data_IF_111450771906
#
_entry.id   IF_111450771906
#
_cell.length_a   1.000
_cell.length_b   1.000
_cell.length_c   1.000
_cell.angle_alpha   90.00
_cell.angle_beta   90.00
_cell.angle_gamma   90.00
#
_symmetry.space_group_name_H-M   'P 1'
#
loop_
_entity.id
_entity.type
_entity.pdbx_description
1 polymer ?
#
# COMPACT_ATOMS: atom_id res chain seq x y z
N UNK A 1 -7.61 3.71 20.11
CA UNK A 1 -7.38 4.00 18.58
C UNK A 1 -8.49 4.77 18.43
N UNK A 2 -7.92 5.33 17.04
CA UNK A 2 -9.56 5.88 16.24
C UNK A 2 -11.11 5.42 15.91
N UNK A 3 -11.79 6.18 15.63
CA UNK A 3 -12.97 5.63 15.35
C UNK A 3 -12.82 5.15 14.11
N UNK A 4 -13.17 3.85 13.63
CA UNK A 4 -13.08 2.61 12.21
C UNK A 4 -14.84 3.36 11.74
N UNK A 5 -13.87 3.70 10.12
CA UNK A 5 -15.44 3.75 9.34
C UNK A 5 -15.01 2.57 7.95
N UNK A 6 -15.55 2.35 7.08
CA UNK A 6 -15.85 1.38 5.72
C UNK A 6 -15.68 2.50 4.86
N UNK A 7 -14.51 2.35 3.91
CA UNK A 7 -14.55 3.49 2.79
C UNK A 7 -15.08 2.84 1.56
N UNK A 8 -15.06 1.25 1.49
CA UNK A 8 -15.69 0.79 0.36
C UNK A 8 -15.82 -1.23 0.65
N UNK A 9 -16.30 -1.44 -0.05
CA UNK A 9 -16.44 -3.02 0.10
C UNK A 9 -15.56 -3.72 -1.20
N UNK A 10 -14.72 -5.06 -0.80
CA UNK A 10 -13.93 -5.83 -2.08
C UNK A 10 -14.64 -6.32 -3.13
N UNK A 11 -13.81 -7.20 -3.78
CA UNK A 11 -14.89 -8.36 -4.61
C UNK A 11 -15.75 -9.07 -3.79
N UNK A 12 -15.22 -9.45 -3.09
CA UNK A 12 -15.98 -10.74 -2.35
C UNK A 12 -16.67 -10.08 -1.09
N UNK A 13 -17.16 -8.43 -1.12
CA UNK A 13 -17.91 -8.00 -0.09
C UNK A 13 -17.75 -7.58 1.00
N UNK A 14 -16.18 -7.87 1.55
CA UNK A 14 -15.86 -7.61 2.84
C UNK A 14 -15.34 -5.95 2.41
N UNK A 15 -15.57 -5.44 4.16
CA UNK A 15 -15.35 -3.87 4.30
C UNK A 15 -14.19 -3.99 4.43
N UNK A 16 -13.88 -2.57 3.81
CA UNK A 16 -12.11 -1.93 3.51
C UNK A 16 -11.64 -0.70 4.63
N UNK A 17 -11.56 -1.25 5.86
CA UNK A 17 -11.68 -0.24 7.14
C UNK A 17 -10.43 0.76 6.95
N UNK A 18 -11.15 2.13 7.31
CA UNK A 18 -10.41 3.20 7.82
C UNK A 18 -10.52 3.43 9.30
N UNK A 19 -9.19 3.03 9.63
CA UNK A 19 -9.00 3.84 11.04
C UNK A 19 -8.67 5.48 11.05
N UNK A 20 -9.40 6.40 11.47
CA UNK A 20 -9.47 8.11 11.79
C UNK A 20 -8.32 8.10 13.07
N UNK A 21 -7.28 8.89 12.72
CA UNK A 21 -5.99 9.30 13.90
C UNK A 21 -5.92 10.93 13.17
N UNK A 22 -5.69 11.06 12.13
CA UNK A 22 -5.48 12.95 11.77
C UNK A 22 -5.65 12.83 9.86
N UNK A 23 -5.48 13.76 9.84
CA UNK A 23 -6.18 14.34 8.46
C UNK A 23 -5.01 14.54 7.43
N UNK A 24 -3.36 15.10 7.93
CA UNK A 24 -2.56 15.56 7.19
C UNK A 24 -2.28 14.65 6.44
N UNK A 25 -2.37 12.73 6.60
CA UNK A 25 -1.58 11.73 6.47
C UNK A 25 -2.22 10.31 6.55
N UNK A 26 -2.73 9.78 4.83
CA UNK A 26 -2.90 8.86 4.87
C UNK A 26 -1.82 7.24 4.94
N UNK A 27 -2.02 6.75 5.63
CA UNK A 27 -0.84 5.12 5.32
C UNK A 27 -1.70 4.07 5.08
N UNK A 28 -1.39 3.48 4.53
CA UNK A 28 -1.59 2.26 3.69
C UNK A 28 -1.28 0.80 4.00
N UNK A 29 -1.38 -0.23 4.50
CA UNK A 29 -0.80 -1.63 4.06
C UNK A 29 -1.54 -2.48 3.31
N UNK A 30 -0.87 -3.56 3.13
CA UNK A 30 -1.26 -4.83 2.05
C UNK A 30 -2.06 -4.31 1.55
N UNK A 31 -1.35 -3.90 0.40
CA UNK A 31 -2.12 -3.47 -1.21
C UNK A 31 -1.58 -4.51 -1.82
N UNK A 32 -0.26 -5.41 -1.64
CA UNK A 32 0.11 -6.54 -1.87
C UNK A 32 -0.57 -7.53 -0.99
N UNK A 33 -0.62 -8.37 -1.35
CA UNK A 33 -1.67 -9.46 0.10
C UNK A 33 -0.30 -9.99 0.55
N UNK A 34 0.35 -10.97 -0.04
CA UNK A 34 1.47 -11.52 0.61
C UNK A 34 2.63 -10.74 1.73
N UNK A 35 2.46 -9.13 2.19
CA UNK A 35 3.26 -8.24 2.25
C UNK A 35 2.25 -7.85 3.34
N UNK A 36 1.74 -8.89 4.02
CA UNK A 36 0.80 -8.60 5.79
C UNK A 36 1.95 -7.94 6.74
N UNK A 37 3.05 -8.73 6.57
CA UNK A 37 3.80 -8.34 7.91
C UNK A 37 3.88 -6.94 8.37
N UNK A 38 3.56 -5.90 6.94
CA UNK A 38 3.49 -4.35 7.22
C UNK A 38 2.11 -3.98 8.14
N UNK A 39 1.29 -4.93 7.90
CA UNK A 39 0.13 -4.56 8.85
C UNK A 39 0.09 -4.81 10.17
N UNK A 40 0.79 -5.77 10.74
CA UNK A 40 1.15 -5.79 11.55
C UNK A 40 2.25 -5.22 12.66
N UNK A 41 3.14 -4.87 11.65
CA UNK A 41 4.05 -4.15 11.90
C UNK A 41 4.05 -2.58 12.82
N UNK A 42 2.92 -2.27 11.68
CA UNK A 42 2.31 -0.59 12.02
C UNK A 42 1.35 -0.61 13.19
N UNK A 43 0.27 -1.81 13.14
CA UNK A 43 0.03 -2.42 14.33
C UNK A 43 0.58 -2.16 15.51
N UNK A 44 1.56 -2.80 15.71
CA UNK A 44 2.50 -2.39 16.75
C UNK A 44 3.07 -1.71 17.08
N UNK A 45 3.31 -0.36 16.22
CA UNK A 45 4.33 0.87 16.17
C UNK A 45 2.82 1.91 16.97
N UNK A 46 1.91 1.80 16.35
CA UNK A 46 0.47 2.81 17.08
C UNK A 46 0.06 2.12 18.02
N UNK A 47 -0.21 1.08 18.53
CA UNK A 47 -0.32 0.57 19.89
C UNK A 47 0.46 1.34 21.19
N UNK A 48 1.93 1.13 20.64
CA UNK A 48 2.98 1.95 21.32
C UNK A 48 3.04 3.79 21.24
N UNK A 49 3.04 3.93 20.12
CA UNK A 49 3.17 5.95 20.19
C UNK A 49 1.83 6.39 19.91
N UNK A 50 0.57 5.76 19.39
CA UNK A 50 -0.64 5.97 19.70
C UNK A 50 -0.51 6.50 18.15
N UNK A 51 -2.33 6.68 17.70
CA UNK A 51 -2.12 6.93 16.06
C UNK A 51 -2.71 8.55 15.82
N UNK A 52 -1.55 8.98 15.34
CA UNK A 52 -2.06 10.28 14.74
C UNK A 52 -1.64 10.81 13.22
N UNK A 53 -2.46 9.55 12.10
CA UNK A 53 -2.86 9.78 10.80
C UNK A 53 -3.58 8.69 10.19
N UNK A 54 -4.49 8.77 9.36
CA UNK A 54 -5.30 7.97 8.96
C UNK A 54 -4.59 6.82 8.54
N UNK A 55 -5.05 5.86 9.07
CA UNK A 55 -4.65 4.11 8.98
C UNK A 55 -5.84 3.20 8.41
N UNK A 56 -5.16 2.87 6.52
CA UNK A 56 -6.05 1.70 6.21
C UNK A 56 -5.17 0.46 6.38
N UNK A 57 -5.46 -0.21 7.33
CA UNK A 57 -4.60 -1.54 7.39
C UNK A 57 -4.22 -2.65 6.17
N UNK A 58 -5.62 -2.69 6.02
CA UNK A 58 -5.63 -3.78 5.10
C UNK A 58 -6.53 -3.05 3.49
N UNK A 59 -5.70 -2.89 2.39
CA UNK A 59 -6.21 -2.19 1.05
C UNK A 59 -6.84 -3.49 0.75
N UNK A 60 -6.36 -4.30 0.44
CA UNK A 60 -6.39 -5.95 -0.25
C UNK A 60 -6.66 -7.21 0.43
N UNK A 61 -8.13 -6.54 1.25
CA UNK A 61 -8.70 -7.96 1.79
C UNK A 61 -8.46 -9.05 1.54
N UNK A 62 -9.67 -9.55 0.22
CA UNK A 62 -9.72 -10.37 -0.10
C UNK A 62 -7.98 -11.18 -0.68
N UNK A 63 -6.80 -10.74 -0.82
CA UNK A 63 -5.93 -10.98 -1.32
C UNK A 63 -5.23 -11.40 -0.05
N UNK A 64 -5.23 -11.01 0.79
CA UNK A 64 -5.06 -11.50 2.28
C UNK A 64 -5.60 -12.37 3.01
N UNK A 65 -6.41 -12.80 2.78
CA UNK A 65 -7.41 -13.49 3.10
C UNK A 65 -6.75 -14.94 2.32
N UNK A 66 -6.65 -14.61 1.21
CA UNK A 66 -6.14 -15.67 -0.01
C UNK A 66 -4.55 -16.13 0.37
N UNK A 67 -3.83 -14.97 0.69
CA UNK A 67 -2.17 -15.26 0.48
C UNK A 67 -2.38 -15.73 2.08
N UNK A 68 -2.79 -16.12 3.35
CA UNK A 68 -2.95 -16.71 4.67
C UNK A 68 -3.63 -17.87 4.66
N UNK A 69 -4.66 -18.00 4.00
CA UNK A 69 -6.19 -19.38 4.15
C UNK A 69 -6.21 -20.28 2.81
N UNK A 70 -5.21 -20.02 2.17
CA UNK A 70 -5.62 -20.12 0.45
C UNK A 70 -6.89 -20.33 -0.38
N UNK A 71 -7.25 -20.97 -1.03
CA UNK A 71 -8.08 -20.71 -2.05
C UNK A 71 -9.61 -21.41 -1.12
N UNK A 72 -9.17 -21.78 0.20
CA UNK A 72 -10.48 -22.00 0.98
C UNK A 72 -11.48 -20.83 1.71
N UNK A 73 -10.53 -19.74 1.23
CA UNK A 73 -10.92 -18.12 1.27
C UNK A 73 -12.15 -17.15 0.46
N UNK A 74 -12.21 -18.13 -0.68
CA UNK A 74 -13.25 -17.78 -1.43
C UNK A 74 -14.47 -18.46 -2.00
N UNK A 75 -15.44 -18.29 -2.17
CA UNK A 75 -16.15 -19.08 -2.70
C UNK A 75 -15.69 -20.03 -4.03
N UNK A 76 -16.56 -21.60 -4.35
CA UNK A 76 -16.12 -22.34 -5.13
C UNK A 76 -16.31 -22.18 -6.24
N UNK A 77 -17.08 -21.37 -6.67
CA UNK A 77 -17.21 -20.53 -8.19
C UNK A 77 -15.83 -20.31 -8.70
N UNK A 78 -14.94 -19.49 -7.74
CA UNK A 78 -13.58 -18.67 -7.92
C UNK A 78 -12.74 -19.35 -7.77
N UNK A 79 -12.80 -20.61 -6.89
CA UNK A 79 -11.53 -21.25 -6.05
C UNK A 79 -10.89 -21.97 -7.17
N UNK A 80 -11.67 -22.45 -8.39
CA UNK A 80 -10.79 -23.38 -9.39
C UNK A 80 -9.99 -22.47 -10.17
N UNK A 81 -10.64 -21.69 -10.56
CA UNK A 81 -9.77 -20.26 -11.20
C UNK A 81 -8.71 -20.19 -10.90
N UNK A 82 -9.00 -19.39 -9.63
CA UNK A 82 -7.74 -18.79 -8.92
C UNK A 82 -6.30 -19.84 -8.86
N UNK A 83 -6.96 -21.37 -8.27
CA UNK A 83 -5.72 -22.19 -8.25
C UNK A 83 -5.02 -22.42 -9.68
N UNK A 84 -5.94 -22.61 -10.91
CA UNK A 84 -5.25 -22.51 -12.30
C UNK A 84 -4.41 -21.13 -12.58
N UNK A 85 -4.69 -20.07 -12.32
CA UNK A 85 -3.68 -18.62 -12.26
C UNK A 85 -2.77 -18.64 -11.35
N UNK A 86 -2.89 -18.91 -10.05
CA UNK A 86 -1.79 -19.18 -9.25
C UNK A 86 -0.67 -20.39 -9.49
N UNK A 87 -1.23 -21.40 -10.66
CA UNK A 87 -0.76 -22.31 -10.89
C UNK A 87 -0.27 -23.77 -9.67
N UNK A 88 -1.30 -23.69 -8.60
CA UNK A 88 -1.23 -24.62 -7.38
C UNK A 88 -2.36 -23.89 -6.42
N UNK A 89 -2.13 -24.56 -5.27
CA UNK A 89 -2.95 -24.17 -4.27
C UNK A 89 -2.41 -23.31 -2.79
N UNK A 90 -0.55 -23.04 -3.15
CA UNK A 90 -0.35 -22.68 -2.26
C UNK A 90 -0.02 -20.56 -2.52
N UNK A 91 -0.58 -20.21 -1.95
CA UNK A 91 -0.85 -19.07 -2.11
C UNK A 91 -0.78 -17.47 -1.20
N UNK A 92 0.63 -18.56 -0.92
CA UNK A 92 2.03 -17.76 0.23
C UNK A 92 2.70 -16.38 -0.33
N UNK A 93 2.34 -16.53 -1.92
CA UNK A 93 3.23 -15.97 -2.91
C UNK A 93 2.54 -14.42 -3.13
N UNK A 94 0.76 -14.47 -3.28
CA UNK A 94 -0.04 -13.99 -4.31
C UNK A 94 -0.27 -12.92 -3.62
N UNK A 95 -0.20 -11.97 -4.97
CA UNK A 95 -0.10 -10.23 -4.65
C UNK A 95 -1.73 -9.91 -4.84
N UNK A 96 -1.83 -10.37 -5.65
CA UNK A 96 -3.57 -9.78 -6.45
C UNK A 96 -4.66 -9.74 -5.50
N UNK A 97 -5.75 -8.96 -6.20
CA UNK A 97 -7.08 -9.16 -5.27
C UNK A 97 -7.33 -10.40 -5.70
N UNK A 98 -8.67 -10.55 -5.38
CA UNK A 98 -9.76 -12.03 -5.93
C UNK A 98 -10.24 -12.22 -7.17
N UNK A 99 -10.11 -11.15 -7.95
CA UNK A 99 -9.93 -10.83 -9.79
C UNK A 99 -8.83 -11.41 -10.37
N UNK A 100 -7.63 -11.27 -9.33
CA UNK A 100 -6.33 -11.47 -9.94
C UNK A 100 -6.28 -10.18 -10.28
N UNK A 101 -5.98 -8.83 -9.61
CA UNK A 101 -5.56 -7.79 -10.06
C UNK A 101 -4.44 -7.46 -9.20
N UNK A 102 -3.22 -6.86 -9.56
CA UNK A 102 -2.86 -5.97 -8.64
C UNK A 102 -3.16 -4.42 -8.77
N UNK A 103 -3.51 -4.57 -7.21
CA UNK A 103 -3.53 -3.22 -7.17
C UNK A 103 -3.07 -1.76 -6.81
N UNK A 104 -1.38 -2.43 -7.18
CA UNK A 104 -0.73 -1.45 -6.94
C UNK A 104 0.03 -0.98 -8.41
N UNK A 105 -0.83 -1.39 -9.54
CA UNK A 105 -0.69 -0.89 -10.82
C UNK A 105 -1.79 -0.89 -11.65
N UNK A 106 -3.06 -0.48 -11.25
CA UNK A 106 -5.02 -0.26 -11.35
C UNK A 106 -4.86 0.74 -10.91
N UNK A 107 -4.05 1.82 -10.30
CA UNK A 107 -4.79 3.19 -10.77
C UNK A 107 -4.67 3.92 -11.45
N UNK A 108 -5.28 4.89 -12.10
CA UNK A 108 -5.28 5.76 -12.96
C UNK A 108 -4.17 6.44 -12.93
N UNK A 109 -2.69 6.39 -13.22
CA UNK A 109 -1.52 6.98 -13.15
C UNK A 109 -0.60 6.14 -14.33
N UNK A 110 -0.53 6.80 -15.28
CA UNK A 110 -0.26 6.15 -16.34
C UNK A 110 -0.69 4.84 -16.58
N UNK A 111 -1.84 4.51 -16.01
CA UNK A 111 -2.27 2.79 -16.20
C UNK A 111 -1.51 2.13 -17.53
N UNK A 112 -1.45 0.95 -17.26
CA UNK A 112 -0.98 -0.16 -18.72
C UNK A 112 0.78 0.60 -18.97
N UNK A 113 1.58 1.52 -18.76
CA UNK A 113 3.03 1.52 -19.05
C UNK A 113 3.90 1.15 -18.48
N UNK A 114 3.79 0.83 -17.45
CA UNK A 114 4.95 0.21 -16.51
C UNK A 114 5.16 -1.20 -17.39
N UNK A 115 7.22 -1.51 -17.28
CA UNK A 115 7.36 -2.35 -17.81
C UNK A 115 7.25 -4.06 -17.54
N UNK A 116 6.89 -3.89 -16.32
CA UNK A 116 6.31 -5.21 -15.69
C UNK A 116 5.02 -5.47 -16.23
N UNK A 117 3.98 -4.45 -16.21
CA UNK A 117 2.79 -4.91 -16.77
C UNK A 117 2.31 -6.30 -17.35
N UNK A 118 1.30 -6.88 -16.69
CA UNK A 118 0.65 -8.43 -17.49
C UNK A 118 -1.00 -7.82 -18.12
N UNK A 119 -1.15 -8.22 -18.96
CA UNK A 119 -2.76 -7.87 -19.40
C UNK A 119 -3.60 -9.03 -19.02
N UNK A 120 -3.37 -9.96 -18.71
CA UNK A 120 -4.57 -11.17 -18.14
C UNK A 120 -4.11 -11.46 -16.71
N UNK A 121 -5.71 -12.03 -16.36
CA UNK A 121 -5.42 -12.36 -14.66
C UNK A 121 -4.15 -13.56 -14.32
N UNK A 122 -3.33 -12.73 -13.33
CA UNK A 122 -2.24 -13.15 -12.85
C UNK A 122 -1.96 -13.16 -11.55
N UNK A 123 -1.03 -13.51 -10.42
CA UNK A 123 -1.04 -13.43 -9.47
C UNK A 123 -0.42 -12.40 -8.84
N UNK A 124 0.33 -11.82 -9.85
CA UNK A 124 1.22 -10.41 -9.44
C UNK A 124 1.26 -9.20 -10.90
N UNK A 125 1.35 -8.04 -11.10
CA UNK A 125 1.24 -7.22 -12.13
C UNK A 125 0.30 -6.97 -13.15
N UNK A 126 -1.04 -7.81 -12.75
CA UNK A 126 -2.24 -7.47 -14.10
C UNK A 126 -2.34 -6.10 -13.53
N UNK A 127 -2.50 -5.31 -14.75
CA UNK A 127 -2.88 -4.14 -14.27
C UNK A 127 -5.33 -3.71 -14.80
N UNK A 128 -5.20 -4.92 -14.76
CA UNK A 128 -7.21 -5.25 -14.85
C UNK A 128 -7.49 -4.85 -15.87
N UNK A 129 -8.65 -4.87 -16.52
CA UNK A 129 -9.32 -4.89 -17.60
C UNK A 129 -9.50 -2.88 -18.01
N UNK A 130 -9.22 -1.91 -16.95
CA UNK A 130 -8.64 -0.83 -17.01
C UNK A 130 -8.41 0.15 -15.93
N UNK A 131 -8.19 1.38 -16.10
CA UNK A 131 -7.97 1.94 -14.56
C UNK A 131 -8.74 2.27 -13.50
N UNK A 132 -8.50 1.33 -12.73
CA UNK A 132 -9.77 1.90 -11.18
C UNK A 132 -10.26 0.55 -11.54
N UNK A 133 -10.64 -0.44 -12.12
CA UNK A 133 -11.47 -1.91 -12.10
C UNK A 133 -11.74 -2.07 -11.03
N UNK A 134 -10.93 -2.04 -9.85
CA UNK A 134 -10.99 -2.96 -9.14
C UNK A 134 -11.93 -1.86 -7.96
N UNK A 135 -13.02 -2.74 -7.02
CA UNK A 135 -13.44 -1.57 -6.07
C UNK A 135 -12.51 -1.53 -4.85
N UNK A 136 -12.21 -2.19 -4.50
CA UNK A 136 -10.38 -1.74 -3.75
C UNK A 136 -9.71 -0.17 -4.39
N UNK A 137 -9.41 -0.62 -5.21
CA UNK A 137 -8.79 0.67 -6.12
C UNK A 137 -9.56 1.97 -6.20
N UNK A 138 -10.81 1.75 -6.20
CA UNK A 138 -11.78 2.74 -6.69
C UNK A 138 -12.28 3.51 -5.23
N UNK A 139 -12.06 2.74 -4.25
CA UNK A 139 -12.30 2.90 -2.45
C UNK A 139 -11.02 4.32 -2.13
N UNK A 140 -9.94 3.56 -2.50
CA UNK A 140 -9.18 4.13 -1.95
C UNK A 140 -9.07 5.76 -2.86
N UNK A 141 -9.10 5.70 -4.19
CA UNK A 141 -8.57 6.46 -5.18
C UNK A 141 -10.31 7.61 -5.12
N UNK A 142 -10.99 7.40 -4.56
CA UNK A 142 -12.62 8.24 -3.88
C UNK A 142 -11.83 9.09 -2.60
N UNK A 143 -11.61 8.07 -1.86
CA UNK A 143 -11.27 8.38 -0.42
C UNK A 143 -9.98 9.73 -0.87
N UNK A 144 -9.11 9.67 -1.60
CA UNK A 144 -7.96 10.37 -2.21
C UNK A 144 -8.60 11.90 -2.51
N UNK A 145 -9.55 11.49 -3.66
CA UNK A 145 -10.08 12.91 -4.57
C UNK A 145 -11.03 13.73 -3.52
N UNK A 146 -11.60 13.32 -2.68
CA UNK A 146 -12.48 13.87 -1.27
C UNK A 146 -11.74 14.27 0.16
N UNK A 147 -10.29 14.29 0.14
CA UNK A 147 -10.18 14.18 1.40
C UNK A 147 -8.62 15.64 1.04
N UNK A 148 -8.40 15.67 2.24
CA UNK A 148 -7.47 16.87 2.20
C UNK A 148 -5.93 16.25 2.41
N UNK A 149 -5.86 14.88 1.84
CA UNK A 149 -4.31 14.61 2.48
C UNK A 149 -3.29 15.54 2.12
N UNK A 150 -1.84 15.37 2.56
CA UNK A 150 -1.36 16.19 2.38
C UNK A 150 -0.15 15.21 1.52
N UNK A 151 0.10 13.95 2.36
CA UNK A 151 0.87 12.47 2.55
C UNK A 151 0.40 11.20 2.08
N UNK A 152 0.57 10.96 1.12
CA UNK A 152 0.35 9.20 1.27
C UNK A 152 1.25 8.09 1.37
N UNK A 153 1.95 7.49 2.13
CA UNK A 153 2.44 6.44 2.75
C UNK A 153 2.20 5.35 2.46
N UNK A 154 2.41 4.66 1.04
CA UNK A 154 2.21 3.01 1.11
C UNK A 154 3.17 2.14 1.73
N UNK A 155 3.06 1.15 2.93
CA UNK A 155 3.98 0.57 3.29
C UNK A 155 3.66 -1.06 2.80
N UNK A 156 4.95 -1.39 1.71
CA UNK A 156 4.84 -2.46 1.24
C UNK A 156 6.15 -3.74 2.16
N UNK A 157 6.95 -4.53 1.51
CA UNK A 157 7.82 -5.11 1.65
C UNK A 157 8.73 -5.95 0.64
N UNK A 158 9.74 -6.00 0.19
CA UNK A 158 10.98 -5.65 0.79
C UNK A 158 11.76 -4.80 0.00
N UNK A 159 12.58 -4.66 0.77
CA UNK A 159 13.93 -3.98 0.22
C UNK A 159 15.09 -2.56 0.87
N UNK A 160 14.28 -2.32 2.40
CA UNK A 160 15.01 -1.47 2.92
C UNK A 160 14.75 -0.40 1.96
N UNK A 161 14.35 0.25 1.53
CA UNK A 161 14.12 1.85 0.11
C UNK A 161 12.60 2.42 0.02
N UNK A 162 12.73 3.54 0.29
CA UNK A 162 11.93 4.41 -0.01
C UNK A 162 11.54 5.47 -1.14
N UNK A 163 10.38 4.76 -2.04
CA UNK A 163 10.29 5.28 -3.50
C UNK A 163 9.08 6.34 -3.32
N UNK A 164 10.17 7.56 -4.01
CA UNK A 164 9.82 8.96 -4.04
C UNK A 164 9.78 9.40 -5.53
N UNK A 165 8.97 10.25 -5.70
CA UNK A 165 8.95 10.60 -7.37
C UNK A 165 7.67 10.46 -8.10
N UNK A 166 7.11 10.64 -9.02
CA UNK A 166 6.42 10.29 -10.09
C UNK A 166 6.85 11.44 -11.27
N UNK A 167 7.18 11.46 -12.53
CA UNK A 167 7.50 11.67 -13.40
C UNK A 167 6.02 12.94 -13.77
N UNK A 168 5.64 14.26 -13.87
CA UNK A 168 6.93 15.07 -13.98
C UNK A 168 6.76 15.90 -12.72
N UNK A 169 6.44 14.86 -11.58
CA UNK A 169 5.62 15.75 -9.99
C UNK A 169 7.49 14.78 -9.03
N UNK A 170 8.39 15.75 -9.03
CA UNK A 170 9.39 15.41 -7.97
C UNK A 170 9.49 16.30 -6.77
N UNK A 171 8.49 16.95 -6.20
CA UNK A 171 8.07 17.85 -5.21
C UNK A 171 8.34 16.75 -3.72
N UNK A 172 8.82 17.97 -2.70
CA UNK A 172 8.80 17.32 -1.46
C UNK A 172 9.78 16.23 -1.04
N UNK A 173 11.17 16.00 -2.20
CA UNK A 173 12.21 15.55 -1.64
C UNK A 173 13.11 15.69 -0.43
N UNK A 174 13.11 16.52 0.27
CA UNK A 174 13.51 17.04 1.46
C UNK A 174 12.51 16.21 2.55
N UNK A 175 11.48 16.37 2.33
CA UNK A 175 10.69 15.69 3.46
C UNK A 175 10.60 13.83 3.32
N UNK A 176 10.69 13.57 1.91
CA UNK A 176 10.48 12.28 1.80
C UNK A 176 12.25 11.94 2.06
N UNK A 177 13.34 12.68 1.78
CA UNK A 177 14.60 12.36 2.66
C UNK A 177 15.03 12.16 3.71
N UNK A 178 14.48 13.08 4.83
CA UNK A 178 14.22 12.74 6.06
C UNK A 178 13.45 11.31 6.56
N UNK A 179 12.60 11.57 6.02
CA UNK A 179 11.56 10.19 6.10
C UNK A 179 12.88 9.49 6.38
N UNK A 180 13.02 8.45 4.91
CA UNK A 180 14.07 7.55 4.69
C UNK A 180 15.11 7.96 5.78
N UNK A 181 15.59 8.66 5.82
CA UNK A 181 17.21 8.97 6.92
C UNK A 181 16.37 8.17 8.27
N UNK A 182 15.24 8.69 8.89
CA UNK A 182 15.19 8.30 9.87
C UNK A 182 14.60 6.74 10.16
N UNK A 183 14.32 5.94 9.39
CA UNK A 183 14.26 4.61 8.53
C UNK A 183 15.46 4.48 8.68
N UNK A 184 16.35 4.86 8.38
CA UNK A 184 17.71 3.81 7.61
C UNK A 184 17.81 3.43 6.29
N UNK A 185 17.18 4.32 5.77
CA UNK A 185 16.36 3.44 4.49
C UNK A 185 17.54 4.03 3.22
N UNK A 186 17.28 3.51 2.10
CA UNK A 186 18.11 4.12 0.64
C UNK A 186 16.48 5.12 0.53
N UNK A 187 16.58 6.02 -0.68
CA UNK A 187 15.50 6.64 -1.45
C UNK A 187 15.77 6.33 -2.74
N UNK A 188 14.73 6.14 -3.13
CA UNK A 188 15.00 6.38 -5.08
C UNK A 188 13.51 7.05 -5.43
N UNK A 189 14.09 6.52 -7.27
CA UNK A 189 12.60 6.54 -7.25
C UNK A 189 11.98 5.42 -8.96
N UNK A 190 10.91 5.20 -8.95
CA UNK A 190 10.80 3.87 -9.18
C UNK A 190 10.40 3.40 -10.76
N UNK A 191 11.95 3.61 -11.45
CA UNK A 191 11.79 4.18 -12.89
C UNK A 191 11.10 2.53 -13.67
N UNK A 192 10.13 3.00 -14.35
CA UNK A 192 9.46 1.97 -14.91
C UNK A 192 7.96 1.03 -14.74
N UNK A 193 8.11 2.27 -12.82
CA UNK A 193 6.45 1.75 -12.33
C UNK A 193 5.83 2.82 -12.23
N UNK A 194 4.39 2.31 -13.09
CA UNK A 194 3.26 2.88 -13.34
C UNK A 194 1.97 2.28 -12.86
N UNK A 195 1.08 3.26 -12.45
CA UNK A 195 -0.23 2.80 -11.71
C UNK A 195 -0.22 2.66 -10.17
N UNK A 196 0.87 2.88 -9.32
CA UNK A 196 0.63 2.63 -8.23
C UNK A 196 0.17 3.48 -7.69
N UNK A 197 -0.75 3.34 -5.99
CA UNK A 197 -0.88 4.61 -5.06
C UNK A 197 -0.55 5.66 -5.04
N UNK A 198 1.33 5.59 -4.67
CA UNK A 198 1.81 6.88 -4.68
C UNK A 198 2.00 7.90 -5.54
N UNK A 199 1.78 6.82 -7.08
CA UNK A 199 2.14 7.67 -8.77
C UNK A 199 0.57 8.27 -8.66
N UNK A 200 -0.25 7.65 -8.79
CA UNK A 200 -2.02 8.38 -8.02
C UNK A 200 -1.89 9.78 -7.64
N UNK A 201 -1.25 9.47 -6.22
CA UNK A 201 -1.50 10.93 -5.27
C UNK A 201 -0.61 11.49 -6.26
N UNK A 202 1.17 11.24 -6.54
CA UNK A 202 1.37 12.61 -6.69
C UNK A 202 0.84 13.21 -7.89
N UNK A 203 -0.05 12.65 -9.10
CA UNK A 203 -0.90 13.28 -9.71
C UNK A 203 -1.84 13.72 -9.93
N UNK A 204 -2.68 13.80 -8.21
CA UNK A 204 -3.36 14.27 -8.26
C UNK A 204 -3.25 15.82 -7.32
N UNK A 205 -1.96 16.29 -7.55
CA UNK A 205 -1.65 17.14 -6.94
C UNK A 205 -0.24 17.87 -6.51
N UNK A 206 0.00 18.58 -5.46
CA UNK A 206 0.96 19.05 -4.58
C UNK A 206 1.17 18.26 -3.48
N UNK A 207 0.59 17.30 -3.40
CA UNK A 207 1.37 16.21 -1.89
C UNK A 207 2.25 15.41 -2.16
N UNK A 208 3.08 14.82 -1.19
CA UNK A 208 3.84 13.78 -1.15
C UNK A 208 3.40 12.49 -1.02
N UNK A 209 3.30 11.91 -2.24
CA UNK A 209 3.18 10.23 -2.01
C UNK A 209 4.51 9.44 -1.76
N UNK A 210 4.53 8.30 -0.90
CA UNK A 210 5.76 7.49 -0.50
C UNK A 210 4.98 5.74 -1.05
N UNK A 211 6.21 5.30 -1.19
CA UNK A 211 5.93 3.77 -1.55
C UNK A 211 7.38 3.60 -0.84
N UNK A 212 7.04 2.57 0.53
CA UNK A 212 8.03 2.07 1.76
C UNK A 212 8.00 0.51 1.44
N UNK A 213 9.48 0.36 1.07
CA UNK A 213 9.87 -1.25 1.16
C UNK A 213 10.17 -1.47 2.66
N UNK A 214 9.42 -2.25 3.69
CA UNK A 214 9.88 -2.45 4.84
C UNK A 214 10.78 -3.97 4.70
N UNK A 215 12.17 -3.84 5.54
CA UNK A 215 12.69 -5.28 6.12
C UNK A 215 13.55 -5.18 4.65
N UNK A 216 14.60 -6.43 5.24
CA UNK A 216 15.83 -6.50 4.34
C UNK A 216 15.73 -7.62 3.15
N UNK A 217 15.94 -7.33 1.96
CA UNK A 217 15.84 -7.84 0.64
C UNK A 217 15.94 -9.12 0.72
N UNK A 218 17.60 -9.90 2.06
CA UNK A 218 17.25 -11.39 2.14
C UNK A 218 16.75 -12.07 2.29
N UNK A 219 15.25 -11.48 3.19
CA UNK A 219 14.51 -12.85 2.70
C UNK A 219 13.42 -13.06 2.22
N UNK A 220 12.81 -14.35 1.70
CA UNK A 220 11.73 -14.01 0.98
C UNK A 220 10.39 -14.30 1.27
N UNK A 221 9.37 -13.77 0.51
CA UNK A 221 8.40 -13.66 1.25
C UNK A 221 7.13 -15.15 1.31
N UNK A 222 6.75 -15.14 2.58
CA UNK A 222 5.83 -14.30 3.22
C UNK A 222 7.27 -13.83 3.66
N UNK A 223 7.15 -12.71 4.41
CA UNK A 223 8.04 -11.71 5.47
C UNK A 223 7.96 -12.56 6.73
N UNK A 224 9.46 -13.01 7.22
CA UNK A 224 8.94 -13.79 8.31
C UNK A 224 8.98 -13.35 9.76
N UNK A 225 7.72 -13.78 10.19
CA UNK A 225 7.43 -13.19 11.70
C UNK A 225 8.25 -12.54 12.71
N UNK A 226 8.78 -13.45 12.56
CA UNK A 226 10.29 -13.18 13.74
C UNK A 226 11.01 -11.99 13.51
N UNK A 227 10.94 -11.27 12.30
CA UNK A 227 11.82 -10.00 11.96
C UNK A 227 10.66 -8.64 11.92
N UNK A 228 9.03 -9.49 12.37
CA UNK A 228 8.70 -7.98 12.66
C UNK A 228 8.64 -7.32 13.78
N UNK A 229 9.77 -7.91 14.86
CA UNK A 229 9.87 -6.58 16.25
C UNK A 229 10.93 -5.26 15.57
N UNK A 230 12.08 -5.60 14.27
CA UNK A 230 12.89 -5.35 13.66
C UNK A 230 12.16 -3.96 13.29
N UNK A 231 11.14 -4.88 12.42
CA UNK A 231 10.53 -3.37 11.15
C UNK A 231 9.57 -2.82 12.42
N UNK A 232 9.08 -2.84 13.82
CA UNK A 232 8.61 -1.90 14.50
C UNK A 232 9.35 -1.38 15.00
N UNK A 233 10.79 -1.55 15.30
CA UNK A 233 12.06 -0.75 15.67
C UNK A 233 12.04 0.41 15.24
N UNK A 234 12.68 -0.11 13.83
CA UNK A 234 12.60 1.68 12.43
C UNK A 234 11.03 2.31 12.14
N UNK A 235 10.05 1.78 12.59
CA UNK A 235 9.22 2.84 12.55
C UNK A 235 9.08 3.27 13.68
N UNK A 236 9.31 3.07 14.95
CA UNK A 236 9.53 3.97 15.79
C UNK A 236 10.35 5.03 15.78
N UNK A 237 11.03 4.75 14.98
CA UNK A 237 12.35 6.12 15.18
C UNK A 237 11.79 7.04 14.02
N UNK A 238 11.11 6.57 13.07
CA UNK A 238 10.32 7.56 12.02
C UNK A 238 9.12 8.49 11.97
N UNK A 239 8.17 7.26 12.74
CA UNK A 239 7.27 7.77 13.03
C UNK A 239 6.71 9.62 13.41
N UNK A 240 7.73 9.83 14.10
CA UNK A 240 7.66 11.96 14.05
C UNK A 240 7.93 12.48 13.17
N UNK A 241 8.45 11.93 12.31
CA UNK A 241 9.03 12.99 11.08
C UNK A 241 8.14 12.54 10.31
N UNK A 242 7.40 12.08 10.19
CA UNK A 242 6.35 11.11 9.30
C UNK A 242 5.06 12.21 9.32
N UNK A 243 4.55 12.26 11.01
CA UNK A 243 3.65 13.14 11.18
C UNK A 243 3.91 14.77 11.43
N UNK A 244 5.61 14.94 11.79
CA UNK A 244 5.55 16.76 11.28
C UNK A 244 6.19 16.86 9.91
N UNK A 245 6.35 15.72 8.87
CA UNK A 245 6.44 16.15 7.23
C UNK A 245 4.70 15.85 7.17
N UNK A 246 3.54 15.66 7.70
CA UNK A 246 2.33 15.69 7.16
C UNK A 246 1.68 16.57 7.09
N UNK A 247 2.10 17.81 8.54
CA UNK A 247 1.64 18.81 9.68
C UNK A 247 2.26 20.04 8.45
N UNK A 248 3.37 19.49 8.24
CA UNK A 248 3.89 21.05 7.18
C UNK A 248 3.58 21.12 5.91
N UNK A 249 3.69 19.96 5.03
CA UNK A 249 2.74 20.15 4.03
C UNK A 249 1.63 20.06 3.52
N UNK A 250 1.14 20.01 5.13
CA UNK A 250 -0.77 20.36 4.66
C UNK A 250 -0.78 21.78 5.29
N UNK A 251 0.10 22.78 5.53
CA UNK A 251 0.15 24.04 5.84
C UNK A 251 0.80 24.87 4.56
N UNK A 252 1.45 24.06 4.25
CA UNK A 252 2.46 24.79 2.86
C UNK A 252 0.87 24.59 1.44
N UNK A 253 0.62 23.58 1.26
CA UNK A 253 -0.29 22.94 0.35
C UNK A 253 -1.58 23.85 0.73
N UNK A 254 -2.22 23.92 1.62
CA UNK A 254 -3.52 24.38 1.98
C UNK A 254 -4.00 25.36 3.11
N UNK A 255 -2.71 25.79 3.63
CA UNK A 255 -2.89 27.22 4.20
C UNK A 255 -2.21 28.28 3.65
#
# INVERSE_FOLDING_TARGET
MGKTETIGRTVLGYEIPLIRGGSETLVVCSTHAREHCATEALFRTFEKNGLRCDFLPVHNVDGVMLAKFGADAVDVSRRKRLIEINGGEDFSLWKANANAVDLNVNFDARWSQGVRNVFFPAPENYVGPYPESEPETKAVASLLRREKYAQVVSFHAKGEVVYWGFAPNFLHYREAKAFADAMGYGIATAIGSCGGLKDYFDLLGNGLGLTVELGEDKFSHPYPDGEIPRLVEKLNQSMEILYENGKELKRKIYG
#
